data_IF_954601304452
#
_entry.id   IF_954601304452
#
_cell.length_a   1.000
_cell.length_b   1.000
_cell.length_c   1.000
_cell.angle_alpha   90.00
_cell.angle_beta   90.00
_cell.angle_gamma   90.00
#
_symmetry.space_group_name_H-M   'P 1'
#
loop_
_entity.id
_entity.type
_entity.pdbx_description
1 polymer ?
#
# COMPACT_ATOMS: atom_id res chain seq x y z
N UNK A 1 19.41 9.65 -14.97
CA UNK A 1 18.39 9.33 -16.08
C UNK A 1 19.58 7.66 -16.54
N UNK A 2 20.64 7.43 -17.12
CA UNK A 2 21.11 6.12 -18.12
C UNK A 2 21.85 5.51 -16.28
N UNK A 3 22.28 6.32 -15.41
CA UNK A 3 22.43 5.94 -14.20
C UNK A 3 21.60 5.43 -13.65
N UNK A 4 20.30 5.65 -13.30
CA UNK A 4 19.18 5.24 -12.34
C UNK A 4 18.73 3.89 -13.48
N UNK A 5 18.58 3.66 -14.56
CA UNK A 5 18.16 2.73 -15.73
C UNK A 5 18.96 1.55 -14.82
N UNK A 6 20.77 1.68 -14.91
CA UNK A 6 21.49 0.56 -14.96
C UNK A 6 20.66 0.17 -13.29
N UNK A 7 21.05 1.06 -12.51
CA UNK A 7 20.31 0.76 -11.04
C UNK A 7 18.62 0.00 -10.99
N UNK A 8 18.08 0.36 -11.88
CA UNK A 8 16.60 -0.34 -11.84
C UNK A 8 16.78 -2.03 -12.50
N UNK A 9 17.34 -2.03 -13.71
CA UNK A 9 17.97 -3.20 -13.83
C UNK A 9 18.40 -4.24 -13.25
N UNK A 10 19.33 -3.62 -11.85
CA UNK A 10 20.02 -4.26 -11.48
C UNK A 10 19.51 -4.82 -10.46
N UNK A 11 18.44 -4.06 -9.40
CA UNK A 11 17.14 -4.14 -8.70
C UNK A 11 16.33 -4.65 -8.81
N UNK A 12 15.34 -4.27 -10.35
CA UNK A 12 14.28 -5.77 -10.49
C UNK A 12 13.98 -6.65 -9.83
N UNK A 13 15.27 -7.55 -10.73
CA UNK A 13 15.55 -9.36 -10.30
C UNK A 13 15.53 -9.74 -8.78
N UNK A 14 15.75 -8.73 -8.08
CA UNK A 14 15.57 -9.11 -6.43
C UNK A 14 14.45 -8.42 -6.12
N UNK A 15 13.81 -7.81 -6.81
CA UNK A 15 12.25 -7.31 -5.92
C UNK A 15 11.02 -8.44 -6.15
N UNK A 16 11.33 -9.03 -7.35
CA UNK A 16 10.37 -10.19 -8.10
C UNK A 16 10.71 -11.27 -8.10
N UNK A 17 11.55 -11.96 -6.97
CA UNK A 17 12.29 -13.23 -6.66
C UNK A 17 11.38 -13.44 -5.38
N UNK A 18 11.60 -14.91 -4.81
CA UNK A 18 11.58 -14.67 -3.45
C UNK A 18 12.93 -15.21 -2.51
N UNK A 19 12.69 -14.48 -1.36
CA UNK A 19 13.64 -14.57 -0.66
C UNK A 19 12.83 -15.56 0.73
N UNK A 20 13.19 -16.63 0.40
CA UNK A 20 13.05 -18.42 1.27
C UNK A 20 14.11 -17.71 2.29
N UNK A 21 15.19 -17.73 1.99
CA UNK A 21 16.20 -17.96 3.20
C UNK A 21 17.66 -17.01 2.77
N UNK A 22 18.16 -16.50 3.64
CA UNK A 22 19.28 -15.49 4.02
C UNK A 22 20.53 -15.81 2.55
N UNK A 23 20.66 -17.11 1.95
CA UNK A 23 21.32 -17.36 1.30
C UNK A 23 20.82 -16.97 -0.10
N UNK A 24 19.83 -16.18 0.08
CA UNK A 24 18.88 -15.75 -1.49
C UNK A 24 19.49 -14.34 -1.87
N UNK A 25 20.66 -13.63 -0.51
CA UNK A 25 21.07 -12.45 -0.31
C UNK A 25 22.84 -13.16 -1.08
N UNK A 26 23.46 -13.91 -0.78
CA UNK A 26 24.54 -14.78 -1.66
C UNK A 26 24.45 -14.67 -2.84
N UNK A 27 23.02 -14.32 -3.73
CA UNK A 27 23.04 -14.97 -5.16
C UNK A 27 23.64 -14.62 -6.33
N UNK A 28 24.33 -14.47 -7.25
CA UNK A 28 24.89 -13.81 -8.40
C UNK A 28 24.27 -12.53 -8.36
N UNK A 29 22.57 -12.65 -8.54
CA UNK A 29 21.92 -11.38 -8.91
C UNK A 29 22.08 -10.35 -7.84
N UNK A 30 21.96 -10.81 -6.29
CA UNK A 30 22.19 -9.89 -5.20
C UNK A 30 23.43 -9.14 -5.12
N UNK A 31 24.51 -9.78 -5.34
CA UNK A 31 25.83 -9.08 -5.66
C UNK A 31 26.02 -8.57 -6.80
N UNK A 32 25.22 -8.66 -7.55
CA UNK A 32 25.56 -7.57 -8.54
C UNK A 32 24.74 -6.17 -8.46
N UNK A 33 24.07 -6.03 -7.87
CA UNK A 33 23.06 -5.19 -7.35
C UNK A 33 23.37 -4.71 -6.29
N UNK A 34 24.34 -4.93 -5.53
CA UNK A 34 25.28 -4.60 -4.19
C UNK A 34 25.75 -2.77 -4.71
N UNK A 35 26.86 -2.88 -5.37
CA UNK A 35 26.87 -1.30 -5.72
C UNK A 35 26.02 -0.17 -6.18
N UNK A 36 24.86 -0.91 -6.52
CA UNK A 36 23.73 0.40 -6.79
C UNK A 36 22.93 0.36 -5.85
N UNK A 37 23.13 -0.22 -4.80
CA UNK A 37 22.33 -0.22 -3.65
C UNK A 37 22.34 1.46 -2.70
N UNK A 38 23.46 2.47 -2.83
CA UNK A 38 23.59 3.60 -2.14
C UNK A 38 23.24 3.11 -1.18
N UNK A 39 24.17 1.96 -0.30
CA UNK A 39 24.34 1.81 0.76
C UNK A 39 24.69 2.61 1.92
N UNK A 40 23.96 3.31 3.01
CA UNK A 40 23.80 4.03 4.04
C UNK A 40 23.74 5.28 3.90
N UNK A 41 23.00 5.82 2.77
CA UNK A 41 22.30 7.04 2.37
C UNK A 41 21.10 6.70 2.19
N UNK A 42 20.36 8.00 2.27
CA UNK A 42 18.80 8.08 2.47
C UNK A 42 18.39 8.62 0.75
N UNK A 43 17.13 8.51 0.43
CA UNK A 43 16.87 8.97 -0.46
C UNK A 43 17.14 10.58 -0.86
N UNK A 44 16.33 11.11 0.67
CA UNK A 44 17.01 12.61 0.41
C UNK A 44 18.17 13.03 0.17
N UNK A 45 19.13 12.55 0.74
CA UNK A 45 20.70 12.56 0.26
C UNK A 45 21.35 12.02 -1.08
N UNK A 46 20.83 11.30 -1.61
CA UNK A 46 20.85 10.55 -3.14
C UNK A 46 20.46 11.67 -3.89
N UNK A 47 19.42 12.52 -3.33
CA UNK A 47 18.71 13.50 -4.41
C UNK A 47 19.71 15.22 -4.25
N UNK A 48 19.59 15.21 -2.70
CA UNK A 48 20.58 16.36 -3.02
C UNK A 48 21.95 16.01 -3.51
N UNK A 49 22.17 15.56 -4.00
CA UNK A 49 23.15 15.22 -5.30
C UNK A 49 23.17 15.88 -6.50
N UNK A 50 22.10 15.68 -6.92
CA UNK A 50 21.31 15.91 -8.17
C UNK A 50 20.61 18.04 -8.49
N UNK A 51 19.74 18.15 -7.23
CA UNK A 51 19.71 19.26 -6.87
C UNK A 51 19.79 20.43 -5.54
N UNK A 52 19.92 21.52 -5.70
CA UNK A 52 20.57 23.05 -4.88
C UNK A 52 19.34 22.99 -3.98
N UNK A 53 17.88 23.28 -5.14
CA UNK A 53 16.48 24.01 -4.39
C UNK A 53 16.17 23.12 -3.38
N UNK A 54 15.94 23.09 -2.65
CA UNK A 54 15.15 22.37 -1.29
C UNK A 54 13.68 22.10 -2.10
N UNK A 55 12.74 22.91 -2.47
CA UNK A 55 11.39 22.52 -3.07
C UNK A 55 12.00 21.49 -4.34
N UNK A 56 13.04 21.34 -5.19
CA UNK A 56 12.86 20.24 -6.29
C UNK A 56 13.47 18.92 -4.96
N UNK A 57 14.29 19.05 -4.39
CA UNK A 57 14.76 17.49 -3.52
C UNK A 57 13.43 17.42 -2.95
N UNK A 58 12.41 17.93 -2.21
CA UNK A 58 11.61 17.64 -2.01
C UNK A 58 9.87 17.02 -2.84
N UNK A 59 10.33 17.44 -4.24
CA UNK A 59 9.13 16.94 -5.17
C UNK A 59 10.15 15.72 -5.49
N UNK A 60 11.02 15.84 -5.96
CA UNK A 60 11.92 14.17 -6.60
C UNK A 60 11.66 13.14 -5.07
N UNK A 61 11.67 13.11 -3.99
CA UNK A 61 11.49 12.45 -2.77
C UNK A 61 10.20 12.01 -2.46
N UNK A 62 9.26 13.14 -3.16
CA UNK A 62 7.43 12.28 -2.49
C UNK A 62 7.35 11.01 -2.80
N UNK A 63 7.85 10.36 -3.88
CA UNK A 63 7.57 8.62 -4.49
C UNK A 63 8.21 7.97 -3.08
N UNK A 64 8.85 8.52 -1.91
CA UNK A 64 9.07 7.80 -0.19
C UNK A 64 7.51 7.55 -0.13
N UNK A 65 6.75 8.40 0.13
CA UNK A 65 5.28 8.22 0.58
C UNK A 65 4.55 6.71 -0.34
N UNK A 66 5.00 6.35 -1.52
CA UNK A 66 4.37 5.27 -1.93
C UNK A 66 4.75 3.79 -1.01
N UNK A 67 5.49 4.22 -0.21
CA UNK A 67 6.10 2.94 0.34
C UNK A 67 5.86 3.06 2.28
N UNK A 68 5.28 4.56 2.20
CA UNK A 68 5.14 4.83 3.71
C UNK A 68 6.36 5.24 4.53
N UNK A 69 7.21 5.71 4.14
CA UNK A 69 8.51 5.88 4.03
C UNK A 69 8.52 7.68 4.31
N UNK A 70 9.18 8.24 5.26
CA UNK A 70 10.47 9.19 5.40
C UNK A 70 11.04 9.28 4.53
N UNK A 71 11.45 10.07 3.32
CA UNK A 71 12.53 10.64 2.66
C UNK A 71 13.98 10.80 3.37
N UNK A 72 14.33 10.95 4.84
CA UNK A 72 15.32 11.00 5.27
C UNK A 72 15.21 9.93 5.85
N UNK A 73 14.83 8.56 5.94
CA UNK A 73 14.82 7.41 6.07
C UNK A 73 14.42 6.50 5.02
N UNK A 74 13.92 6.51 4.18
CA UNK A 74 13.81 5.63 2.74
C UNK A 74 15.40 5.61 2.22
N UNK A 75 15.77 4.44 2.16
CA UNK A 75 16.96 3.63 1.57
C UNK A 75 17.11 4.46 0.32
N UNK A 76 18.18 4.72 0.04
CA UNK A 76 18.58 5.65 -1.49
C UNK A 76 18.56 4.57 -2.73
N UNK A 77 18.67 3.35 -2.61
CA UNK A 77 18.20 2.47 -3.48
C UNK A 77 16.80 2.44 -4.02
N UNK A 78 15.81 2.91 -3.33
CA UNK A 78 14.40 3.24 -4.04
C UNK A 78 14.65 4.81 -5.13
N UNK A 79 15.56 5.64 -5.34
CA UNK A 79 15.66 6.70 -6.27
C UNK A 79 15.58 6.03 -7.86
N UNK A 80 15.02 4.66 -7.91
CA UNK A 80 14.37 4.33 -9.03
C UNK A 80 12.72 5.06 -9.21
N UNK A 81 12.04 5.11 -8.24
CA UNK A 81 10.68 5.42 -7.95
C UNK A 81 10.45 6.79 -8.78
N UNK A 82 10.90 7.52 -8.63
CA UNK A 82 10.93 8.74 -9.36
C UNK A 82 11.31 8.70 -10.61
N UNK A 83 12.31 7.99 -11.04
CA UNK A 83 12.58 7.77 -12.67
C UNK A 83 11.72 6.98 -13.07
N UNK A 84 11.07 6.01 -12.83
CA UNK A 84 9.96 5.15 -13.15
C UNK A 84 8.84 5.71 -13.49
N UNK A 85 8.09 7.01 -13.17
CA UNK A 85 7.54 7.75 -13.44
C UNK A 85 7.74 8.68 -14.47
N UNK A 86 8.97 9.16 -14.54
CA UNK A 86 9.37 10.00 -15.67
C UNK A 86 9.87 9.00 -16.75
N UNK A 87 10.51 7.81 -16.93
CA UNK A 87 10.73 6.92 -17.95
C UNK A 87 9.31 6.65 -18.40
N UNK A 88 8.38 6.11 -18.10
CA UNK A 88 7.30 5.39 -18.31
C UNK A 88 6.27 6.03 -18.01
N UNK A 89 5.87 6.96 -18.08
CA UNK A 89 4.82 7.70 -17.50
C UNK A 89 3.47 7.08 -16.41
N UNK A 90 3.12 8.07 -16.37
CA UNK A 90 1.93 7.85 -15.44
C UNK A 90 0.53 8.05 -16.27
N UNK A 91 -0.62 6.93 -15.81
CA UNK A 91 -1.87 6.18 -17.08
C UNK A 91 -2.87 6.35 -16.00
N UNK A 92 -3.84 6.58 -16.30
CA UNK A 92 -4.80 6.74 -15.77
C UNK A 92 -5.80 5.99 -16.54
N UNK A 93 -6.60 4.42 -16.15
CA UNK A 93 -7.90 3.54 -17.04
C UNK A 93 -8.91 4.63 -17.02
N UNK A 94 -9.37 4.49 -18.34
CA UNK A 94 -11.03 4.94 -18.59
C UNK A 94 -11.94 4.35 -17.30
N UNK A 95 -12.87 5.32 -17.11
CA UNK A 95 -13.56 4.26 -15.97
C UNK A 95 -13.15 4.23 -14.44
N UNK A 96 -11.77 4.75 -14.58
CA UNK A 96 -10.66 4.78 -12.85
C UNK A 96 -10.33 3.91 -12.70
N UNK A 97 -9.49 3.87 -11.33
CA UNK A 97 -8.56 2.30 -11.29
C UNK A 97 -9.78 0.92 -11.09
N UNK A 98 -10.89 1.16 -10.66
CA UNK A 98 -11.34 -0.12 -10.44
C UNK A 98 -11.42 -1.01 -11.86
N UNK A 99 -11.45 -0.42 -12.65
CA UNK A 99 -11.20 -1.53 -14.36
C UNK A 99 -10.26 -2.42 -14.30
N UNK A 100 -8.96 -2.25 -13.65
CA UNK A 100 -8.12 -3.35 -13.46
C UNK A 100 -8.91 -4.48 -12.62
N UNK A 101 -8.72 -4.33 -11.50
CA UNK A 101 -9.71 -5.65 -10.68
C UNK A 101 -10.85 -6.27 -11.97
N UNK A 102 -11.50 -5.44 -11.86
CA UNK A 102 -13.24 -5.73 -13.25
C UNK A 102 -12.29 -7.32 -13.91
N UNK A 103 -11.51 -6.20 -14.89
CA UNK A 103 -11.15 -6.80 -15.79
C UNK A 103 -10.57 -8.21 -15.48
N UNK A 104 -9.19 -8.22 -14.01
CA UNK A 104 -9.07 -9.81 -13.47
C UNK A 104 -10.31 -10.54 -12.97
N UNK A 105 -11.31 -9.85 -12.73
CA UNK A 105 -12.32 -10.61 -12.06
C UNK A 105 -13.42 -11.46 -13.73
N UNK A 106 -12.99 -11.08 -14.93
CA UNK A 106 -13.56 -11.36 -15.45
C UNK A 106 -12.85 -12.56 -16.13
N UNK A 107 -11.61 -11.93 -16.18
CA UNK A 107 -10.38 -13.18 -16.77
C UNK A 107 -10.60 -14.50 -15.49
N UNK A 108 -10.73 -14.40 -14.35
CA UNK A 108 -11.00 -15.44 -13.66
C UNK A 108 -12.36 -16.22 -14.08
N UNK A 109 -13.42 -15.58 -14.38
CA UNK A 109 -14.93 -16.65 -14.90
C UNK A 109 -14.27 -16.97 -16.34
N UNK A 110 -13.81 -16.63 -16.98
CA UNK A 110 -13.51 -17.01 -18.21
C UNK A 110 -12.66 -18.76 -17.83
N UNK A 111 -11.73 -18.64 -16.86
CA UNK A 111 -11.18 -20.02 -16.78
C UNK A 111 -11.80 -20.38 -15.65
N UNK A 112 -12.92 -20.24 -15.53
CA UNK A 112 -14.26 -21.61 -14.63
C UNK A 112 -13.71 -21.30 -13.60
N UNK A 113 -13.27 -20.09 -12.88
CA UNK A 113 -13.36 -19.64 -11.50
C UNK A 113 -14.14 -18.93 -10.85
N UNK A 114 -14.47 -19.06 -9.88
CA UNK A 114 -16.04 -18.45 -9.01
C UNK A 114 -15.65 -17.44 -8.07
N UNK A 115 -16.30 -16.15 -7.89
CA UNK A 115 -16.14 -15.13 -7.15
C UNK A 115 -17.20 -14.90 -5.95
N UNK A 116 -17.15 -15.04 -5.21
CA UNK A 116 -18.33 -15.33 -3.89
C UNK A 116 -18.01 -13.65 -3.31
N UNK A 117 -19.32 -13.06 -3.51
CA UNK A 117 -19.27 -11.44 -2.84
C UNK A 117 -20.07 -11.64 -1.60
N UNK A 118 -19.96 -10.98 -0.67
CA UNK A 118 -20.91 -10.86 0.56
C UNK A 118 -20.66 -12.24 1.34
N UNK A 119 -19.31 -13.15 1.31
CA UNK A 119 -19.24 -14.02 1.92
C UNK A 119 -18.01 -13.70 2.64
N UNK A 120 -18.26 -13.22 4.05
CA UNK A 120 -17.15 -13.19 4.76
C UNK A 120 -16.20 -14.29 4.88
N UNK A 121 -15.07 -14.37 5.21
CA UNK A 121 -14.09 -15.40 5.87
C UNK A 121 -14.61 -15.16 7.76
N UNK A 122 -14.69 -16.11 8.38
CA UNK A 122 -14.44 -15.78 9.63
C UNK A 122 -13.50 -16.93 10.38
N UNK A 123 -12.79 -17.75 10.22
CA UNK A 123 -11.74 -18.12 10.31
C UNK A 123 -11.34 -19.14 8.73
N UNK A 124 -9.93 -19.93 9.42
CA UNK A 124 -9.21 -21.09 8.61
C UNK A 124 -9.68 -22.17 9.78
N UNK A 125 -10.01 -23.01 9.09
CA UNK A 125 -9.73 -24.62 9.34
C UNK A 125 -8.94 -25.16 9.17
N UNK A 126 -8.24 -25.69 10.79
CA UNK A 126 -7.17 -26.03 10.80
C UNK A 126 -7.04 -27.98 11.05
N UNK A 127 -6.08 -28.97 10.53
CA UNK A 127 -5.85 -30.00 10.86
C UNK A 127 -4.29 -29.76 11.86
N UNK A 128 -4.29 -29.93 12.88
CA UNK A 128 -2.67 -29.78 13.47
C UNK A 128 -2.13 -28.17 12.78
N UNK A 129 -0.85 -28.33 12.23
CA UNK A 129 -0.73 -26.97 11.58
C UNK A 129 -1.01 -27.19 9.80
N UNK A 130 -1.98 -27.65 9.38
CA UNK A 130 -2.67 -27.68 8.18
C UNK A 130 -3.57 -27.02 8.06
N UNK A 131 -3.81 -26.00 7.09
CA UNK A 131 -5.34 -25.67 6.84
C UNK A 131 -5.96 -26.14 5.57
N UNK A 132 -7.06 -27.02 5.83
CA UNK A 132 -7.74 -27.73 5.19
C UNK A 132 -8.78 -27.24 4.41
N UNK A 133 -9.26 -25.87 5.09
CA UNK A 133 -10.58 -24.65 4.34
C UNK A 133 -10.66 -23.21 4.98
N UNK A 134 -11.92 -22.63 4.44
CA UNK A 134 -12.43 -21.82 5.53
C UNK A 134 -14.01 -22.11 5.96
N UNK A 135 -13.60 -21.52 7.59
CA UNK A 135 -15.59 -21.12 7.72
C UNK A 135 -15.78 -19.77 7.51
N UNK A 136 -16.41 -19.69 6.75
CA UNK A 136 -17.60 -18.44 6.63
C UNK A 136 -18.05 -17.71 7.71
N UNK A 137 -18.48 -16.33 8.01
CA UNK A 137 -19.45 -15.78 8.44
C UNK A 137 -20.83 -16.61 8.94
N UNK A 138 -21.50 -17.00 7.75
CA UNK A 138 -22.20 -17.62 8.41
C UNK A 138 -22.62 -19.21 8.72
N UNK A 139 -21.26 -19.63 9.19
CA UNK A 139 -21.13 -20.89 9.64
C UNK A 139 -20.79 -22.17 8.51
N UNK A 140 -21.27 -21.53 6.91
CA UNK A 140 -20.73 -22.55 6.14
C UNK A 140 -18.77 -22.82 5.93
N UNK A 141 -18.93 -23.76 5.94
CA UNK A 141 -17.40 -24.39 5.73
C UNK A 141 -17.12 -24.86 4.19
N UNK A 142 -15.90 -24.01 3.81
CA UNK A 142 -15.28 -23.98 2.16
C UNK A 142 -14.18 -24.91 2.45
N UNK A 143 -13.77 -26.24 1.97
CA UNK A 143 -12.47 -27.20 1.97
C UNK A 143 -11.95 -26.99 0.61
N UNK A 144 -10.73 -27.09 1.11
CA UNK A 144 -9.49 -26.92 -0.35
C UNK A 144 -8.14 -27.22 0.21
N UNK A 145 -7.43 -27.61 -0.88
CA UNK A 145 -6.20 -28.11 -1.01
C UNK A 145 -5.16 -27.19 -0.44
N UNK A 146 -5.33 -25.55 -0.91
CA UNK A 146 -4.45 -24.84 -0.93
C UNK A 146 -5.51 -23.71 -0.28
N UNK A 147 -5.14 -22.83 0.77
CA UNK A 147 -5.41 -21.39 0.58
C UNK A 147 -4.77 -20.06 0.87
N UNK A 148 -5.38 -19.14 -0.29
CA UNK A 148 -4.43 -18.32 -0.30
C UNK A 148 -5.01 -17.02 0.28
N UNK A 149 -4.35 -16.03 1.27
CA UNK A 149 -4.78 -14.88 2.11
C UNK A 149 -4.44 -14.00 1.58
N UNK A 150 -5.22 -12.88 1.13
CA UNK A 150 -5.03 -11.60 0.73
C UNK A 150 -5.82 -10.29 1.64
N UNK A 151 -5.69 -10.96 2.59
CA UNK A 151 -6.64 -10.09 3.58
C UNK A 151 -5.71 -9.49 4.30
N UNK A 152 -5.39 -8.35 4.92
CA UNK A 152 -4.78 -7.56 6.19
C UNK A 152 -4.18 -8.40 6.38
N UNK A 153 -2.84 -8.62 6.11
CA UNK A 153 -1.87 -9.69 7.12
C UNK A 153 -1.95 -9.88 8.64
N UNK A 154 -2.05 -8.50 9.35
CA UNK A 154 -1.79 -8.56 10.91
C UNK A 154 -3.54 -8.43 11.29
N UNK A 155 -4.48 -8.52 10.68
CA UNK A 155 -5.86 -8.69 10.85
C UNK A 155 -5.99 -10.12 10.29
N UNK A 156 -5.87 -10.59 9.17
CA UNK A 156 -5.85 -12.44 9.39
C UNK A 156 -5.26 -12.95 10.40
N UNK A 157 -3.88 -13.05 10.66
CA UNK A 157 -3.18 -13.76 11.62
C UNK A 157 -3.71 -13.44 13.31
N UNK A 158 -4.72 -12.01 13.70
CA UNK A 158 -5.05 -11.76 14.81
C UNK A 158 -6.96 -12.31 14.77
N UNK A 159 -6.96 -12.97 13.54
CA UNK A 159 -8.68 -13.35 13.69
C UNK A 159 -9.06 -14.65 12.77
N UNK A 160 -8.31 -15.23 12.17
CA UNK A 160 -8.73 -16.68 11.22
C UNK A 160 -8.15 -17.57 12.04
N UNK A 161 -6.99 -17.32 13.05
CA UNK A 161 -6.46 -18.81 13.31
C UNK A 161 -6.48 -18.66 14.82
N UNK A 162 -7.50 -18.25 15.40
CA UNK A 162 -7.37 -17.90 17.23
C UNK A 162 -7.18 -19.27 17.75
N UNK A 163 -7.93 -20.55 16.97
CA UNK A 163 -7.54 -22.07 17.69
C UNK A 163 -6.06 -22.29 17.64
N UNK A 164 -5.59 -22.31 17.32
CA UNK A 164 -3.51 -22.43 17.49
C UNK A 164 -2.84 -21.16 17.15
N UNK A 165 -2.71 -20.99 18.65
CA UNK A 165 -1.22 -19.32 18.61
C UNK A 165 -0.19 -20.18 17.08
N UNK A 166 0.05 -18.66 16.49
CA UNK A 166 1.24 -18.42 15.70
C UNK A 166 2.12 -18.18 16.19
N UNK A 167 3.41 -18.61 16.17
CA UNK A 167 4.42 -18.83 16.93
C UNK A 167 5.50 -17.09 16.43
N UNK A 168 5.57 -17.22 15.27
CA UNK A 168 6.38 -15.81 14.67
C UNK A 168 4.92 -14.72 14.68
N UNK A 169 3.74 -14.98 14.39
CA UNK A 169 2.69 -13.85 14.24
C UNK A 169 1.98 -13.89 15.30
N UNK A 170 1.99 -13.72 16.19
CA UNK A 170 1.32 -14.41 17.35
C UNK A 170 0.82 -12.50 17.60
N UNK A 171 -0.62 -12.41 18.61
CA UNK A 171 -1.28 -11.05 18.69
C UNK A 171 -0.68 -10.15 18.93
N UNK A 172 0.48 -10.64 20.53
CA UNK A 172 1.30 -10.11 21.25
C UNK A 172 2.31 -9.33 20.25
N UNK A 173 2.91 -10.32 19.39
CA UNK A 173 4.12 -10.13 18.36
C UNK A 173 3.92 -9.30 17.45
N UNK A 174 2.39 -9.14 16.59
CA UNK A 174 2.07 -8.50 15.78
C UNK A 174 1.70 -7.03 16.43
N UNK A 175 1.51 -7.15 17.57
CA UNK A 175 0.91 -5.48 18.55
C UNK A 175 2.31 -4.95 18.12
N UNK A 176 3.84 -5.72 18.51
CA UNK A 176 4.45 -5.37 18.87
C UNK A 176 5.28 -4.66 17.48
N UNK A 177 5.05 -5.03 16.15
CA UNK A 177 5.51 -4.95 14.89
C UNK A 177 5.52 -3.34 14.41
N UNK A 178 6.13 -2.87 13.55
CA UNK A 178 6.07 -1.52 13.24
C UNK A 178 5.11 -1.87 11.60
N UNK A 179 3.92 -0.63 12.03
CA UNK A 179 3.37 -0.28 11.05
C UNK A 179 3.05 1.17 10.01
N UNK A 180 3.11 0.72 9.11
CA UNK A 180 2.96 2.43 8.16
C UNK A 180 2.05 3.58 9.17
N UNK A 181 2.09 4.99 8.41
CA UNK A 181 0.70 5.89 8.90
C UNK A 181 -0.19 5.35 7.82
N UNK A 182 -1.24 5.71 8.53
CA UNK A 182 -2.97 5.88 7.63
C UNK A 182 -3.31 7.08 7.16
N UNK A 183 -4.49 7.69 6.59
CA UNK A 183 -5.28 7.99 5.42
C UNK A 183 -6.06 8.92 5.76
N UNK A 184 -6.37 10.49 6.26
CA UNK A 184 -7.21 10.81 6.15
C UNK A 184 -7.64 11.02 4.79
N UNK A 185 -9.03 10.97 4.30
CA UNK A 185 -9.40 10.71 3.13
C UNK A 185 -10.82 11.42 2.82
N UNK A 186 -10.88 12.31 1.72
CA UNK A 186 -12.15 12.51 1.59
C UNK A 186 -12.17 12.54 -0.18
N UNK A 187 -13.46 11.40 -0.25
CA UNK A 187 -14.15 11.94 -1.68
C UNK A 187 -15.11 12.83 -1.77
N UNK A 188 -15.26 13.84 -2.74
CA UNK A 188 -15.91 14.83 -2.95
C UNK A 188 -16.58 14.87 -4.54
N UNK A 189 -18.03 14.78 -4.80
CA UNK A 189 -18.69 14.97 -5.61
C UNK A 189 -19.29 16.52 -5.92
N UNK A 190 -18.45 17.30 -6.91
CA UNK A 190 -19.13 18.84 -6.79
C UNK A 190 -19.81 19.09 -8.06
N UNK A 191 -20.81 19.99 -8.17
CA UNK A 191 -21.38 20.48 -9.38
C UNK A 191 -20.53 21.60 -10.56
N UNK A 192 -19.32 21.47 -9.90
CA UNK A 192 -18.17 22.24 -11.02
C UNK A 192 -17.31 21.36 -11.02
N UNK A 193 -17.10 21.60 -12.66
CA UNK A 193 -15.70 21.31 -12.94
C UNK A 193 -14.46 22.04 -12.48
N UNK A 194 -13.42 21.77 -12.11
CA UNK A 194 -12.37 22.46 -12.00
C UNK A 194 -11.05 21.59 -13.14
N UNK A 195 -10.96 23.01 -13.99
CA UNK A 195 -9.90 23.05 -15.12
C UNK A 195 -8.52 22.46 -14.52
N UNK A 196 -7.98 21.76 -13.33
CA UNK A 196 -6.71 21.89 -12.88
C UNK A 196 -5.91 20.50 -13.00
N UNK A 197 -4.79 20.33 -13.25
CA UNK A 197 -4.10 18.79 -13.35
C UNK A 197 -4.81 18.04 -12.68
N UNK A 198 -4.70 16.76 -13.29
CA UNK A 198 -5.18 15.33 -12.66
C UNK A 198 -4.87 15.01 -10.99
N UNK A 199 -3.34 15.35 -10.85
CA UNK A 199 -2.76 15.19 -10.04
C UNK A 199 -1.96 16.26 -9.00
N UNK A 200 -2.49 17.00 -7.94
CA UNK A 200 -1.86 18.15 -7.40
C UNK A 200 -1.85 17.67 -5.96
N UNK A 201 -0.39 17.88 -5.32
CA UNK A 201 0.03 18.05 -4.16
C UNK A 201 0.78 19.33 -3.38
N UNK A 202 0.01 19.55 -2.29
CA UNK A 202 0.33 20.43 -1.33
C UNK A 202 1.51 20.11 -0.18
N UNK A 203 2.75 20.25 -0.56
CA UNK A 203 3.28 20.07 0.82
C UNK A 203 3.53 20.95 2.12
N UNK A 204 3.38 20.67 3.47
CA UNK A 204 3.55 21.30 4.31
C UNK A 204 5.11 22.19 4.01
N UNK A 205 4.98 23.25 4.77
CA UNK A 205 5.18 24.44 4.53
C UNK A 205 6.79 24.23 5.39
N UNK A 206 6.58 23.27 6.74
CA UNK A 206 7.44 22.25 7.07
C UNK A 206 7.11 20.71 6.82
N UNK A 207 7.63 20.27 6.10
CA UNK A 207 7.57 18.89 5.60
C UNK A 207 7.99 18.17 6.48
N UNK A 208 9.11 18.39 7.21
CA UNK A 208 9.94 17.60 8.18
C UNK A 208 9.29 16.98 9.16
N UNK A 209 8.64 18.77 10.03
CA UNK A 209 7.76 18.13 10.97
C UNK A 209 6.65 17.50 10.91
N UNK A 210 5.85 17.78 9.58
CA UNK A 210 4.91 17.25 9.46
C UNK A 210 5.41 15.51 9.40
N UNK A 211 6.02 14.79 8.78
CA UNK A 211 6.76 13.73 8.78
C UNK A 211 7.18 13.19 9.89
N UNK A 212 7.72 13.83 10.89
CA UNK A 212 7.59 13.65 12.44
C UNK A 212 6.36 13.73 13.26
N UNK A 213 5.39 14.35 13.09
CA UNK A 213 4.16 14.23 13.52
C UNK A 213 3.37 13.14 13.16
N UNK A 214 3.36 12.72 12.16
CA UNK A 214 2.38 11.05 11.71
C UNK A 214 3.20 10.17 12.05
N UNK A 215 4.96 10.22 11.97
CA UNK A 215 5.49 8.55 12.37
C UNK A 215 5.88 8.79 13.74
N UNK A 216 6.66 9.84 14.69
CA UNK A 216 6.92 9.84 15.64
C UNK A 216 6.08 10.15 17.10
N UNK A 217 5.66 11.75 16.80
CA UNK A 217 5.27 11.97 17.78
C UNK A 217 3.36 11.80 17.89
N UNK A 218 3.15 10.98 16.53
CA UNK A 218 1.47 10.49 16.40
C UNK A 218 0.38 11.71 17.11
N UNK A 219 0.56 12.75 16.21
CA UNK A 219 -0.18 13.53 16.26
C UNK A 219 -0.80 14.38 14.73
N UNK A 220 -2.16 15.18 15.36
CA UNK A 220 -2.44 15.62 13.80
C UNK A 220 -1.48 16.99 13.55
N UNK A 221 -1.20 17.06 11.98
CA UNK A 221 -0.47 18.21 11.97
C UNK A 221 -1.35 19.61 11.52
N UNK A 222 -1.31 20.39 11.98
CA UNK A 222 -1.69 21.69 12.06
C UNK A 222 -1.22 22.20 10.07
N UNK A 223 -0.74 21.56 9.98
CA UNK A 223 -0.36 21.80 8.53
C UNK A 223 0.31 20.87 7.38
N UNK A 224 -1.04 19.72 7.46
CA UNK A 224 -1.02 18.90 6.70
C UNK A 224 -0.40 18.69 4.88
N UNK A 225 0.26 17.89 4.86
CA UNK A 225 0.47 17.77 3.31
C UNK A 225 -1.02 16.92 2.41
N UNK A 226 -1.13 17.52 1.40
CA UNK A 226 -2.47 17.10 0.87
C UNK A 226 -2.01 16.28 -0.69
N UNK A 227 -2.95 15.45 -0.64
CA UNK A 227 -3.14 15.19 -2.39
C UNK A 227 -4.13 15.36 -2.83
N UNK A 228 -4.44 15.56 -3.89
CA UNK A 228 -5.86 15.96 -4.49
C UNK A 228 -5.57 15.04 -6.25
N UNK A 229 -5.98 13.93 -5.93
CA UNK A 229 -6.33 13.53 -7.45
C UNK A 229 -7.83 14.56 -8.17
N UNK A 230 -8.05 15.26 -9.35
CA UNK A 230 -8.99 15.40 -10.18
C UNK A 230 -9.18 14.81 -11.38
N UNK A 231 -9.60 13.65 -10.78
CA UNK A 231 -9.17 12.61 -12.84
C UNK A 231 -10.74 12.80 -13.30
N UNK A 232 -11.62 13.69 -13.18
CA UNK A 232 -12.67 14.06 -14.17
C UNK A 232 -11.67 14.75 -15.07
N UNK A 233 -10.75 15.80 -15.78
CA UNK A 233 -10.19 16.06 -16.63
C UNK A 233 -9.49 15.40 -17.64
N UNK A 234 -8.99 13.93 -17.23
CA UNK A 234 -8.44 13.12 -18.33
C UNK A 234 -9.87 11.85 -18.26
N UNK A 235 -10.45 11.72 -17.71
CA UNK A 235 -11.53 11.10 -17.42
C UNK A 235 -13.10 11.30 -17.48
N UNK A 236 -13.90 11.83 -18.45
CA UNK A 236 -15.51 12.12 -18.31
C UNK A 236 -16.45 10.92 -17.70
N UNK A 237 -15.54 10.42 -17.32
CA UNK A 237 -16.75 8.67 -17.13
C UNK A 237 -17.09 9.35 -15.23
N UNK A 238 -15.81 9.65 -15.14
CA UNK A 238 -16.29 9.75 -13.39
C UNK A 238 -17.02 10.64 -12.61
N UNK A 239 -17.55 11.95 -13.41
CA UNK A 239 -18.39 12.61 -12.75
C UNK A 239 -19.32 13.06 -14.24
N UNK A 240 -20.54 13.68 -13.61
CA UNK A 240 -21.56 14.45 -14.58
C UNK A 240 -20.91 15.30 -15.40
N UNK A 241 -21.85 15.80 -16.74
CA UNK A 241 -20.85 16.78 -17.27
C UNK A 241 -20.81 17.74 -16.42
N UNK A 242 -20.09 19.02 -16.84
CA UNK A 242 -19.76 20.14 -16.10
C UNK A 242 -19.86 19.82 -14.74
N UNK A 243 -19.18 18.71 -13.90
CA UNK A 243 -18.27 18.51 -12.60
C UNK A 243 -18.01 18.16 -12.86
N UNK A 244 -16.76 17.70 -11.44
CA UNK A 244 -15.58 16.90 -10.85
C UNK A 244 -15.95 16.26 -9.91
N UNK A 245 -15.43 15.39 -10.01
CA UNK A 245 -15.30 14.04 -8.84
C UNK A 245 -13.65 14.46 -7.95
N UNK A 246 -13.35 14.63 -6.61
CA UNK A 246 -12.29 15.03 -6.23
C UNK A 246 -12.05 13.77 -4.91
N UNK A 247 -10.66 12.92 -5.21
CA UNK A 247 -10.14 11.98 -3.92
C UNK A 247 -8.84 12.95 -3.29
N UNK A 248 -9.11 13.41 -1.89
CA UNK A 248 -8.10 14.08 -1.31
C UNK A 248 -7.57 13.00 -0.23
N UNK A 249 -6.50 13.25 -0.12
CA UNK A 249 -5.64 12.41 1.11
C UNK A 249 -4.66 12.73 1.83
N UNK A 250 -4.79 13.02 2.96
CA UNK A 250 -3.91 14.08 3.75
C UNK A 250 -2.84 12.45 4.66
N UNK A 251 -2.18 12.21 5.01
CA UNK A 251 -1.12 11.63 5.72
C UNK A 251 -1.31 11.87 6.97
N UNK A 252 -2.19 10.76 7.64
CA UNK A 252 -1.98 11.18 9.31
C UNK A 252 -1.43 9.94 10.28
N UNK A 253 -1.36 10.28 11.31
CA UNK A 253 -0.97 8.90 12.20
C UNK A 253 -1.79 7.52 12.34
N UNK A 254 -1.63 6.24 11.95
CA UNK A 254 -2.71 5.02 12.28
C UNK A 254 -3.05 4.99 13.93
N UNK A 255 -3.91 4.05 14.34
CA UNK A 255 -4.84 4.04 15.48
C UNK A 255 -4.18 3.83 16.59
N UNK A 256 -2.75 3.18 16.29
CA UNK A 256 -1.47 3.27 17.86
C UNK A 256 -1.75 4.73 17.92
N UNK A 257 -2.11 6.06 17.75
CA UNK A 257 -2.42 7.25 18.13
C UNK A 257 -3.07 7.76 18.98
N UNK A 258 -4.17 6.62 19.20
CA UNK A 258 -5.35 6.50 20.04
C UNK A 258 -6.04 8.26 19.14
N UNK A 259 -6.08 8.93 18.49
CA UNK A 259 -6.72 10.19 17.99
C UNK A 259 -7.85 9.55 18.24
N UNK A 260 -9.03 10.47 18.43
CA UNK A 260 -10.72 10.45 18.59
C UNK A 260 -10.76 11.02 17.53
N UNK A 261 -11.05 10.23 16.25
CA UNK A 261 -11.86 10.60 15.22
C UNK A 261 -13.10 11.41 15.38
N UNK A 262 -14.16 11.08 16.00
CA UNK A 262 -15.29 11.13 16.24
C UNK A 262 -15.35 12.63 16.79
N UNK A 263 -13.99 13.25 17.67
CA UNK A 263 -14.53 14.69 17.86
C UNK A 263 -13.27 15.13 16.85
N UNK A 264 -11.76 15.00 15.98
CA UNK A 264 -11.55 15.32 15.38
C UNK A 264 -11.61 15.43 13.85
N UNK A 265 -12.83 14.53 13.61
CA UNK A 265 -12.75 14.70 12.16
C UNK A 265 -13.33 15.90 10.90
N UNK A 266 -14.19 16.64 11.88
CA UNK A 266 -14.74 17.87 11.45
C UNK A 266 -13.78 18.69 10.88
N UNK A 267 -13.42 19.07 12.49
CA UNK A 267 -11.97 19.94 12.50
C UNK A 267 -10.68 19.77 11.00
N UNK A 268 -10.37 18.33 11.17
CA UNK A 268 -9.35 18.29 10.03
C UNK A 268 -9.99 18.06 8.58
N UNK A 269 -11.17 18.01 8.47
CA UNK A 269 -12.13 18.30 7.32
C UNK A 269 -11.77 19.59 6.98
N UNK A 270 -12.19 20.82 8.05
CA UNK A 270 -12.35 22.31 7.63
C UNK A 270 -10.78 22.04 7.41
N UNK A 271 -9.85 22.43 8.07
CA UNK A 271 -8.80 22.68 7.98
C UNK A 271 -8.32 22.23 6.65
N UNK A 272 -7.98 20.09 6.11
CA UNK A 272 -8.08 19.99 4.94
C UNK A 272 -8.15 21.32 3.55
N UNK A 273 -9.58 21.40 3.80
CA UNK A 273 -10.06 22.53 2.67
C UNK A 273 -9.76 23.43 2.35
N UNK A 274 -9.36 24.36 3.73
CA UNK A 274 -9.12 25.35 4.13
C UNK A 274 -7.37 25.58 3.27
N UNK A 275 -6.82 25.08 3.37
CA UNK A 275 -5.66 24.67 2.71
C UNK A 275 -5.93 24.37 1.19
N UNK A 276 -6.63 23.74 0.92
CA UNK A 276 -7.23 23.51 -0.14
C UNK A 276 -6.87 25.04 -1.39
N UNK A 277 -7.74 25.52 -0.48
CA UNK A 277 -8.54 26.71 -0.84
C UNK A 277 -8.00 27.78 -0.97
N UNK A 278 -7.05 27.77 0.25
CA UNK A 278 -6.13 29.37 0.15
C UNK A 278 -4.29 28.78 -0.56
N UNK A 279 -3.92 27.39 -0.99
CA UNK A 279 -2.70 27.47 -1.65
C UNK A 279 -2.83 26.54 -2.82
N UNK A 280 -4.16 26.64 -3.16
CA UNK A 280 -4.52 26.00 -4.93
C UNK A 280 -5.31 26.83 -5.50
N UNK A 281 -5.69 26.99 -6.45
CA UNK A 281 -6.26 27.62 -8.07
C UNK A 281 -8.40 26.70 -7.31
N UNK A 282 -8.18 25.35 -6.27
CA UNK A 282 -9.64 25.15 -6.03
C UNK A 282 -10.36 26.17 -5.51
N UNK A 283 -10.84 27.24 -5.49
CA UNK A 283 -11.26 28.27 -4.92
C UNK A 283 -12.73 28.03 -4.64
N UNK A 284 -13.29 28.55 -3.65
CA UNK A 284 -14.84 28.06 -3.31
C UNK A 284 -15.20 26.30 -3.25
N UNK A 285 -13.82 25.42 -3.17
CA UNK A 285 -14.50 23.83 -3.38
C UNK A 285 -15.53 24.00 -2.09
N UNK A 286 -15.72 24.02 -1.24
CA UNK A 286 -16.87 23.96 0.07
C UNK A 286 -17.96 24.41 -0.47
N UNK A 287 -18.30 25.38 -1.91
CA UNK A 287 -19.94 25.84 -1.71
C UNK A 287 -20.21 25.24 -2.90
N UNK A 288 -19.27 23.90 -3.67
CA UNK A 288 -19.85 23.51 -4.99
C UNK A 288 -19.60 21.65 -4.39
N UNK A 289 -19.37 21.09 -2.96
CA UNK A 289 -19.68 20.10 -2.40
C UNK A 289 -21.34 19.92 -2.61
N UNK A 290 -21.63 18.29 -3.27
CA UNK A 290 -22.94 18.35 -3.19
C UNK A 290 -23.03 16.90 -2.33
N UNK A 291 -21.89 16.06 -2.35
CA UNK A 291 -21.79 14.49 -1.96
C UNK A 291 -20.57 14.72 -1.67
N UNK A 292 -20.60 14.12 -0.24
CA UNK A 292 -19.04 13.87 0.20
C UNK A 292 -19.22 12.12 0.97
N UNK A 293 -17.63 12.02 1.21
CA UNK A 293 -17.72 10.52 2.23
C UNK A 293 -16.16 10.91 2.79
N UNK A 294 -15.82 10.99 3.83
CA UNK A 294 -15.01 10.63 4.41
C UNK A 294 -14.30 9.52 4.94
N UNK A 295 -13.01 9.15 5.10
CA UNK A 295 -12.62 7.76 5.76
C UNK A 295 -11.33 8.20 6.49
N UNK A 296 -11.52 7.95 7.92
CA UNK A 296 -10.12 8.35 8.84
C UNK A 296 -9.70 7.03 9.37
N UNK A 297 -8.41 6.53 9.87
CA UNK A 297 -7.85 5.53 10.28
C UNK A 297 -9.41 4.66 10.66
N UNK A 298 -10.00 5.12 11.68
CA UNK A 298 -11.19 4.23 12.62
C UNK A 298 -11.61 3.41 11.22
N UNK A 299 -12.53 4.11 10.60
CA UNK A 299 -12.78 3.89 9.39
C UNK A 299 -11.95 2.62 8.03
N UNK A 300 -11.10 2.69 8.42
CA UNK A 300 -9.84 2.09 7.53
C UNK A 300 -9.69 1.04 8.37
N UNK A 301 -9.77 0.67 9.97
CA UNK A 301 -9.99 -0.25 10.77
C UNK A 301 -11.21 -0.78 10.98
N UNK A 302 -12.33 -0.27 10.85
CA UNK A 302 -13.63 -1.30 11.03
C UNK A 302 -13.99 -1.37 10.04
N UNK A 303 -14.40 -0.70 8.78
CA UNK A 303 -15.54 -0.90 7.96
C UNK A 303 -14.52 -1.57 6.57
N UNK A 304 -12.69 -1.52 6.64
CA UNK A 304 -12.09 -2.27 5.59
C UNK A 304 -11.14 -3.19 6.32
N UNK A 305 -11.21 -3.39 7.59
CA UNK A 305 -10.37 -4.68 8.05
C UNK A 305 -8.85 -4.61 8.30
N UNK A 306 -8.14 -3.31 7.56
CA UNK A 306 -6.81 -2.54 7.64
C UNK A 306 -6.71 -2.69 9.45
N UNK A 307 -5.73 -3.26 9.62
CA UNK A 307 -5.62 -3.34 11.12
C UNK A 307 -4.38 -1.86 11.19
N UNK A 308 -4.73 -1.66 12.63
CA UNK A 308 -4.84 -0.29 13.02
C UNK A 308 -5.02 0.74 12.48
N UNK A 309 -6.06 0.72 10.98
CA UNK A 309 -5.69 1.06 10.26
C UNK A 309 -4.71 1.80 9.56
N UNK A 310 -3.91 1.32 9.38
CA UNK A 310 -2.94 1.18 8.58
C UNK A 310 -2.26 0.87 7.76
N UNK A 311 -2.59 1.95 6.18
CA UNK A 311 -2.94 1.82 5.07
C UNK A 311 -1.89 1.35 4.08
N UNK A 312 -0.38 1.26 4.38
CA UNK A 312 0.42 0.88 3.99
C UNK A 312 0.87 -0.63 4.76
N UNK A 313 -0.02 -1.11 5.64
CA UNK A 313 0.58 -2.62 6.25
C UNK A 313 1.66 -2.10 7.39
N UNK A 314 2.37 -3.60 7.31
CA UNK A 314 3.95 -3.23 7.58
C UNK A 314 4.89 -2.71 7.20
N UNK A 315 5.32 -1.68 8.13
CA UNK A 315 5.75 -0.73 8.12
C UNK A 315 7.55 -1.14 6.89
N UNK A 316 8.09 -0.38 5.81
CA UNK A 316 9.02 -0.13 4.85
C UNK A 316 10.56 0.05 5.62
N UNK A 317 10.68 -0.23 6.77
CA UNK A 317 11.85 -0.63 6.89
C UNK A 317 12.73 -1.88 7.18
N UNK A 318 14.45 -1.43 7.00
CA UNK A 318 15.15 -2.66 6.70
C UNK A 318 14.87 -4.24 7.63
N UNK A 319 14.33 -3.87 8.92
CA UNK A 319 14.11 -4.96 9.61
C UNK A 319 12.99 -5.48 9.49
N UNK A 320 12.24 -5.09 8.33
CA UNK A 320 10.45 -5.77 8.15
C UNK A 320 10.41 -5.44 6.54
N UNK A 321 11.92 -5.74 5.77
CA UNK A 321 11.47 -5.80 4.46
C UNK A 321 11.96 -7.01 4.04
N UNK A 322 12.03 -7.32 2.95
CA UNK A 322 12.60 -8.76 2.21
C UNK A 322 12.69 -10.03 3.07
N UNK A 323 13.38 -10.91 3.60
CA UNK A 323 13.69 -11.94 3.96
C UNK A 323 12.61 -12.08 5.80
N UNK A 324 12.71 -10.64 6.31
CA UNK A 324 11.97 -10.85 7.35
C UNK A 324 10.43 -10.05 7.30
N UNK A 325 10.23 -9.92 5.45
CA UNK A 325 8.70 -9.71 5.78
C UNK A 325 7.81 -11.11 5.55
N UNK A 326 6.48 -11.33 6.39
CA UNK A 326 5.68 -12.63 5.70
C UNK A 326 5.82 -13.32 4.12
N UNK A 327 6.23 -14.20 4.17
CA UNK A 327 6.31 -15.21 3.31
C UNK A 327 5.31 -15.64 2.61
N UNK A 328 5.44 -15.39 0.76
CA UNK A 328 4.51 -16.02 0.25
C UNK A 328 3.72 -17.03 0.54
N UNK A 329 4.83 -18.45 0.46
CA UNK A 329 4.57 -19.59 0.91
C UNK A 329 4.63 -19.12 3.24
N UNK A 330 3.34 -19.63 3.38
CA UNK A 330 3.06 -18.92 4.28
C UNK A 330 4.41 -20.08 5.40
N UNK A 331 5.29 -19.50 6.58
CA UNK A 331 6.35 -20.33 7.18
C UNK A 331 5.67 -21.05 8.12
N UNK A 332 4.30 -20.91 8.78
CA UNK A 332 3.91 -21.08 10.30
C UNK A 332 2.53 -22.11 10.09
N UNK A 333 1.99 -21.88 8.58
CA UNK A 333 0.61 -23.41 8.34
C UNK A 333 1.05 -24.13 7.02
N UNK A 334 0.69 -25.23 7.12
CA UNK A 334 0.79 -26.03 5.72
C UNK A 334 -0.17 -25.49 5.37
N UNK A 335 -0.33 -25.80 3.70
CA UNK A 335 -1.31 -25.55 2.61
C UNK A 335 -1.29 -23.83 3.01
N UNK A 336 -0.99 -22.97 3.31
CA UNK A 336 -1.88 -21.62 3.30
C UNK A 336 -0.54 -20.83 2.71
N UNK A 337 -1.14 -19.99 1.67
CA UNK A 337 -0.59 -18.82 1.38
C UNK A 337 -0.64 -17.77 1.29
N UNK A 338 0.25 -16.66 1.15
CA UNK A 338 0.04 -15.04 1.67
C UNK A 338 -0.05 -14.25 -0.02
N UNK A 339 -0.47 -13.20 -0.10
CA UNK A 339 -0.42 -12.15 -0.98
C UNK A 339 -0.70 -11.29 -0.86
N UNK A 340 -0.36 -9.86 -1.50
CA UNK A 340 -1.32 -8.02 -1.06
C UNK A 340 0.31 -7.59 -0.18
N UNK A 341 -0.14 -6.49 0.07
CA UNK A 341 0.77 -5.07 0.61
C UNK A 341 1.37 -5.62 1.83
N UNK A 342 0.87 -6.71 2.87
CA UNK A 342 1.27 -7.13 4.01
C UNK A 342 2.03 -8.20 3.43
N UNK A 343 2.19 -9.05 2.37
CA UNK A 343 3.65 -9.82 2.14
C UNK A 343 4.44 -9.56 1.44
N UNK A 344 5.65 -10.42 1.11
CA UNK A 344 6.57 -10.18 0.49
C UNK A 344 5.90 -10.21 -1.35
N UNK A 345 6.06 -9.29 -2.35
CA UNK A 345 7.51 -7.91 -1.93
C UNK A 345 7.47 -6.45 -0.97
N UNK A 346 6.06 -6.40 -1.07
CA UNK A 346 5.34 -5.48 -0.10
C UNK A 346 4.42 -4.36 -0.42
N UNK A 347 3.93 -3.56 -0.23
CA UNK A 347 3.01 -2.28 -0.86
C UNK A 347 3.31 -1.70 -1.70
N UNK A 348 2.85 -0.96 -2.43
CA UNK A 348 2.54 -0.43 -3.56
C UNK A 348 1.74 -1.24 -4.76
N UNK A 349 0.38 -0.62 -5.74
CA UNK A 349 0.13 -1.67 -7.19
C UNK A 349 1.15 -2.87 -7.73
N UNK A 350 2.23 -2.36 -7.72
CA UNK A 350 3.29 -3.28 -8.71
C UNK A 350 3.79 -4.28 -7.96
N UNK A 351 4.47 -4.21 -6.88
CA UNK A 351 4.36 -5.08 -5.59
C UNK A 351 3.40 -5.90 -4.90
N UNK A 352 1.92 -5.35 -4.93
CA UNK A 352 0.79 -6.25 -5.12
C UNK A 352 1.03 -7.51 -5.67
N UNK A 353 0.79 -6.94 -6.96
CA UNK A 353 0.58 -8.05 -8.59
C UNK A 353 1.62 -9.09 -8.23
N UNK A 354 2.78 -8.43 -8.33
CA UNK A 354 4.47 -9.17 -8.01
C UNK A 354 4.00 -10.39 -7.44
N UNK A 355 3.44 -9.80 -5.93
CA UNK A 355 3.37 -10.79 -4.84
C UNK A 355 2.38 -11.89 -5.20
N UNK A 356 1.22 -11.91 -5.94
CA UNK A 356 0.45 -12.75 -6.83
C UNK A 356 0.62 -13.44 -7.70
N UNK A 357 1.92 -13.03 -8.03
CA UNK A 357 2.84 -14.09 -9.18
C UNK A 357 3.13 -14.44 -8.81
N UNK A 358 4.55 -14.16 -8.02
CA UNK A 358 4.82 -14.58 -6.93
C UNK A 358 4.62 -16.55 -6.12
N UNK A 359 3.68 -16.27 -5.98
CA UNK A 359 2.66 -17.00 -5.06
C UNK A 359 2.41 -17.90 -5.63
N UNK A 360 1.81 -17.84 -7.38
CA UNK A 360 0.95 -18.35 -7.85
C UNK A 360 2.29 -19.48 -8.50
N UNK A 361 3.96 -19.14 -8.77
CA UNK A 361 4.23 -19.48 -9.14
C UNK A 361 5.00 -20.31 -8.27
N UNK A 362 4.81 -20.46 -6.92
CA UNK A 362 5.60 -21.05 -5.76
C UNK A 362 4.67 -22.71 -5.63
N UNK A 363 2.98 -21.95 -5.74
CA UNK A 363 2.28 -22.92 -5.79
C UNK A 363 2.29 -23.70 -7.04
N UNK A 364 2.68 -23.57 -8.24
CA UNK A 364 3.38 -24.24 -9.41
C UNK A 364 4.24 -25.11 -8.54
N UNK A 365 5.25 -24.30 -8.63
CA UNK A 365 6.63 -25.13 -8.18
C UNK A 365 6.37 -26.48 -7.44
N UNK A 366 5.58 -25.86 -6.23
CA UNK A 366 5.27 -27.10 -5.23
C UNK A 366 4.02 -28.47 -5.57
N UNK A 367 3.39 -28.45 -6.83
CA UNK A 367 3.06 -29.69 -7.43
C UNK A 367 3.47 -30.09 -8.21
N UNK A 368 4.13 -29.64 -8.84
CA UNK A 368 5.39 -29.61 -9.88
C UNK A 368 6.27 -31.40 -9.56
N UNK A 369 6.73 -30.48 -8.44
CA UNK A 369 7.52 -31.85 -7.40
C UNK A 369 7.01 -32.59 -6.87
N UNK A 370 5.82 -32.31 -6.38
CA UNK A 370 4.39 -33.56 -5.99
C UNK A 370 4.40 -34.47 -6.74
N UNK A 371 4.52 -34.04 -8.16
CA UNK A 371 4.16 -35.17 -9.47
C UNK A 371 5.54 -35.57 -10.35
N UNK A 372 6.29 -35.47 -9.16
CA UNK A 372 7.90 -35.77 -9.62
C UNK A 372 8.90 -35.16 -11.07
N UNK A 373 7.67 -34.09 -11.73
CA UNK A 373 8.32 -33.51 -12.50
C UNK A 373 9.55 -32.39 -12.45
N UNK A 374 10.42 -32.49 -12.96
CA UNK A 374 11.93 -31.37 -12.81
C UNK A 374 11.41 -30.18 -13.18
#
# INVERSE_FOLDING_TARGET
>A
MKETDKKMNALLPVLQNQHRSLFDYLRLRALKALPHLSLGQSLYEVLSNYFTDERLKLAFTFQSKYLGMSPWECPGAFSILSFMEHKYGVYHPIGGMHKIPEAMANVVKEYGGRIHLGSGVKRLLLEGRTVVGVELENHEKVYADEVIINADFAHAMSTFVEEQPLKLYSKEKLLKKDYSCSTFMMYVGLDKRYDLPHHTIIFSDDYEKNVKEITKTKELSADPSIYIQNASVSDPTLAPEGSSGLYILAPVPNNFSEIDWEMHKEDFRELVLSQIESRTEFKNLRKHIKVERMLTPRNWESDYFVYKGATFNLAHHLRQMMYFRPHNKFQELNHCWLVGGGTHPGSGLPTIFESGRITTNGIVESHLKKRGVR
#
